data_IF_511794369994
#
_entry.id   IF_511794369994
#
_cell.length_a   1.000
_cell.length_b   1.000
_cell.length_c   1.000
_cell.angle_alpha   90.00
_cell.angle_beta   90.00
_cell.angle_gamma   90.00
#
_symmetry.space_group_name_H-M   'P 1'
#
loop_
_entity.id
_entity.type
_entity.pdbx_description
1 polymer ?
#
# COMPACT_ATOMS: atom_id res chain seq x y z
N UNK A 1 22.45 -1.06 3.77
CA UNK A 1 22.19 -2.65 3.24
C UNK A 1 22.50 -2.22 1.98
N UNK A 2 23.47 -3.09 0.73
CA UNK A 2 23.48 -3.28 -0.64
C UNK A 2 21.88 -3.88 -1.15
N UNK A 3 21.57 -3.26 -1.74
CA UNK A 3 20.12 -3.72 -2.74
C UNK A 3 20.47 -4.20 -3.77
N UNK A 4 20.26 -5.22 -4.31
CA UNK A 4 20.64 -5.78 -5.62
C UNK A 4 20.05 -4.54 -6.80
N UNK A 5 20.80 -4.39 -8.44
CA UNK A 5 20.44 -3.25 -8.79
C UNK A 5 18.82 -4.22 -9.71
N UNK A 6 19.17 -5.28 -10.27
CA UNK A 6 18.06 -6.59 -10.66
C UNK A 6 16.97 -6.13 -10.23
N UNK A 7 16.56 -6.39 -8.44
CA UNK A 7 15.26 -5.99 -8.06
C UNK A 7 14.87 -4.64 -8.22
N UNK A 8 15.77 -3.51 -8.19
CA UNK A 8 15.58 -2.53 -8.21
C UNK A 8 14.49 -1.81 -9.80
N UNK A 9 15.37 -2.62 -10.36
CA UNK A 9 15.20 -2.28 -11.79
C UNK A 9 13.31 -2.85 -11.77
N UNK A 10 13.31 -4.27 -11.79
CA UNK A 10 12.23 -4.96 -11.65
C UNK A 10 10.88 -4.01 -10.80
N UNK A 11 11.21 -3.64 -9.30
CA UNK A 11 10.61 -3.00 -8.68
C UNK A 11 9.63 -1.83 -9.72
N UNK A 12 10.81 -1.05 -10.23
CA UNK A 12 10.53 0.18 -11.45
C UNK A 12 9.57 -0.59 -12.45
N UNK A 13 9.61 -1.21 -13.00
CA UNK A 13 8.81 -1.68 -13.96
C UNK A 13 7.38 -1.82 -13.34
N UNK A 14 7.51 -2.69 -12.48
CA UNK A 14 5.85 -2.88 -11.88
C UNK A 14 4.90 -1.80 -11.30
N UNK A 15 5.81 -1.08 -11.17
CA UNK A 15 5.08 0.48 -10.86
C UNK A 15 3.95 0.70 -11.57
N UNK A 16 3.89 1.26 -13.24
CA UNK A 16 2.87 1.71 -14.20
C UNK A 16 2.33 0.31 -13.73
N UNK A 17 2.75 -0.44 -13.94
CA UNK A 17 1.49 -2.07 -14.39
C UNK A 17 0.40 -1.72 -12.92
N UNK A 18 1.03 -1.47 -11.62
CA UNK A 18 -0.16 -1.95 -10.45
C UNK A 18 -0.63 -0.35 -10.48
N UNK A 19 0.21 0.50 -11.30
CA UNK A 19 -1.27 2.03 -11.27
C UNK A 19 -2.17 1.35 -11.93
N UNK A 20 -2.07 0.86 -13.26
CA UNK A 20 -2.87 0.58 -14.29
C UNK A 20 -4.01 -0.79 -13.57
N UNK A 21 -3.43 -1.58 -13.25
CA UNK A 21 -3.98 -2.23 -12.53
C UNK A 21 -5.20 -2.07 -11.55
N UNK A 22 -4.53 -0.89 -10.48
CA UNK A 22 -5.41 -0.44 -9.40
C UNK A 22 -6.99 0.53 -10.25
N UNK A 23 -6.51 0.88 -10.88
CA UNK A 23 -7.51 1.96 -12.34
C UNK A 23 -8.53 0.92 -12.38
N UNK A 24 -8.28 0.21 -13.15
CA UNK A 24 -8.87 -1.12 -14.09
C UNK A 24 -9.68 -1.96 -12.70
N UNK A 25 -9.20 -2.06 -11.62
CA UNK A 25 -9.88 -2.96 -11.09
C UNK A 25 -11.11 -1.68 -10.11
N UNK A 26 -10.38 -0.76 -10.06
CA UNK A 26 -11.39 0.47 -9.40
C UNK A 26 -12.81 0.59 -10.24
N UNK A 27 -12.74 0.41 -11.35
CA UNK A 27 -13.87 0.31 -12.48
C UNK A 27 -15.08 -0.84 -12.89
N UNK A 28 -14.15 -2.08 -12.27
CA UNK A 28 -15.23 -3.18 -11.87
C UNK A 28 -15.56 -3.14 -10.63
N UNK A 29 -17.35 -2.67 -10.57
CA UNK A 29 -17.53 -2.05 -9.20
C UNK A 29 -18.15 -3.17 -8.80
N UNK A 30 -18.85 -4.14 -9.89
CA UNK A 30 -19.20 -5.81 -9.25
C UNK A 30 -18.38 -6.62 -8.78
N UNK A 31 -17.07 -6.51 -9.64
CA UNK A 31 -15.88 -7.45 -8.77
C UNK A 31 -15.61 -7.29 -7.06
N UNK A 32 -15.26 -5.46 -6.65
CA UNK A 32 -15.24 -5.05 -5.72
C UNK A 32 -16.39 -5.54 -4.66
N UNK A 33 -17.85 -5.42 -4.94
CA UNK A 33 -18.64 -5.63 -3.94
C UNK A 33 -18.84 -7.27 -3.87
N UNK A 34 -19.00 -8.09 -4.87
CA UNK A 34 -18.81 -9.70 -4.75
C UNK A 34 -17.75 -9.96 -4.18
N UNK A 35 -16.41 -9.69 -4.57
CA UNK A 35 -15.37 -10.16 -3.43
C UNK A 35 -15.01 -10.09 -2.03
N UNK A 36 -15.74 -8.29 -1.91
CA UNK A 36 -15.42 -8.22 -0.51
C UNK A 36 -16.93 -8.40 0.32
N UNK A 37 -17.94 -9.65 -0.22
CA UNK A 37 -19.48 -9.72 0.34
C UNK A 37 -19.02 -10.38 1.65
N UNK A 38 -18.40 -11.27 1.49
CA UNK A 38 -18.43 -12.36 2.37
C UNK A 38 -17.88 -11.21 4.03
N UNK A 39 -16.64 -10.75 3.55
CA UNK A 39 -16.24 -9.19 4.69
C UNK A 39 -17.01 -8.15 5.44
N UNK A 40 -17.75 -7.81 4.22
CA UNK A 40 -19.39 -7.02 4.62
C UNK A 40 -19.58 -7.74 5.57
N UNK A 41 -20.24 -8.94 6.01
CA UNK A 41 -21.04 -9.28 7.05
C UNK A 41 -20.24 -8.89 8.60
N UNK A 42 -19.09 -9.40 8.79
CA UNK A 42 -18.26 -9.83 9.73
C UNK A 42 -17.12 -8.32 9.97
N UNK A 43 -16.56 -7.43 8.96
CA UNK A 43 -16.07 -6.14 9.47
C UNK A 43 -17.05 -5.01 8.87
N UNK A 44 -17.21 -4.18 9.84
CA UNK A 44 -18.14 -2.92 10.22
C UNK A 44 -16.89 -1.85 9.51
N UNK A 45 -16.08 -1.67 9.29
CA UNK A 45 -15.60 -0.82 8.90
C UNK A 45 -15.38 -1.27 6.86
N UNK A 46 -14.92 -2.53 6.49
CA UNK A 46 -14.80 -2.46 5.20
C UNK A 46 -16.47 -2.27 4.80
N UNK A 47 -17.84 -2.78 5.49
CA UNK A 47 -19.15 -2.31 5.37
C UNK A 47 -19.22 -0.99 4.74
N UNK A 48 -18.93 -0.24 5.57
CA UNK A 48 -18.95 1.09 5.59
C UNK A 48 -18.53 1.74 4.48
N UNK A 49 -17.15 1.12 4.01
CA UNK A 49 -16.22 1.54 2.81
C UNK A 49 -17.80 0.92 1.41
N UNK A 50 -17.93 0.02 1.78
CA UNK A 50 -18.82 -0.78 0.53
C UNK A 50 -20.50 -0.41 0.35
N UNK A 51 -20.63 0.63 1.81
CA UNK A 51 -21.96 0.95 1.33
C UNK A 51 -21.67 1.87 0.96
N UNK A 52 -20.46 3.00 1.27
CA UNK A 52 -20.37 4.30 0.17
C UNK A 52 -20.33 4.02 -1.44
N UNK A 53 -19.53 2.93 -1.45
CA UNK A 53 -19.13 2.18 -3.11
C UNK A 53 -20.94 1.87 -4.03
N UNK A 54 -21.26 1.25 -2.51
CA UNK A 54 -22.83 1.19 -3.67
C UNK A 54 -23.34 2.20 -4.03
N UNK A 55 -23.89 3.08 -3.15
CA UNK A 55 -24.42 4.34 -3.24
C UNK A 55 -23.72 5.25 -4.76
N UNK A 56 -22.28 5.33 -5.02
CA UNK A 56 -22.14 5.63 -5.96
C UNK A 56 -22.28 5.03 -7.34
N UNK A 57 -22.25 3.92 -7.33
CA UNK A 57 -23.00 2.79 -7.72
C UNK A 57 -23.78 3.15 -8.74
N UNK A 58 -24.53 3.31 -7.67
CA UNK A 58 -26.11 3.68 -7.03
C UNK A 58 -26.73 4.83 -8.56
N UNK A 59 -25.88 6.17 -8.12
CA UNK A 59 -25.73 7.41 -8.77
C UNK A 59 -25.42 7.51 -10.18
N UNK A 60 -24.69 6.09 -10.37
CA UNK A 60 -24.12 5.99 -11.39
C UNK A 60 -23.21 7.25 -12.11
N UNK A 61 -22.47 7.78 -10.57
CA UNK A 61 -21.59 8.78 -11.17
C UNK A 61 -20.11 8.50 -11.89
N UNK A 62 -20.00 9.39 -12.98
CA UNK A 62 -18.96 9.51 -14.02
C UNK A 62 -18.22 10.31 -13.39
N UNK A 63 -16.92 9.65 -13.31
CA UNK A 63 -15.82 10.28 -12.85
C UNK A 63 -14.88 10.17 -13.87
N UNK A 64 -14.80 11.36 -14.64
CA UNK A 64 -13.94 11.34 -15.64
C UNK A 64 -12.47 11.59 -15.74
N UNK A 65 -12.09 12.11 -14.25
CA UNK A 65 -10.80 12.72 -14.07
C UNK A 65 -10.51 11.58 -12.43
N UNK A 66 -9.80 10.46 -12.75
CA UNK A 66 -9.44 9.76 -11.49
C UNK A 66 -7.55 10.10 -11.11
N UNK A 67 -7.46 9.67 -10.28
CA UNK A 67 -5.98 10.57 -9.54
C UNK A 67 -5.90 9.45 -8.42
N UNK A 68 -5.01 8.45 -8.46
CA UNK A 68 -4.08 7.31 -7.66
C UNK A 68 -2.80 8.18 -7.37
N UNK A 69 -2.57 7.98 -5.89
CA UNK A 69 -0.99 8.39 -5.64
C UNK A 69 -0.72 6.61 -4.55
N UNK A 70 -0.07 6.02 -5.09
CA UNK A 70 -0.14 4.27 -4.34
C UNK A 70 1.23 4.45 -3.89
N UNK A 71 1.52 3.34 -2.91
CA UNK A 71 2.76 2.78 -2.87
C UNK A 71 2.73 0.97 -2.81
N UNK A 72 3.61 0.27 -3.75
CA UNK A 72 3.77 -0.71 -3.84
C UNK A 72 4.86 -1.54 -2.71
N UNK A 73 4.40 -2.32 -1.82
CA UNK A 73 5.81 -2.53 -1.04
C UNK A 73 5.97 -4.07 -1.32
N UNK A 74 7.51 -4.56 -0.94
CA UNK A 74 8.02 -5.63 -1.66
C UNK A 74 9.14 -5.48 -0.37
N UNK A 75 9.52 -7.23 -0.43
CA UNK A 75 10.34 -7.87 0.28
C UNK A 75 11.12 -8.82 -0.72
N UNK A 76 12.35 -9.00 -0.92
CA UNK A 76 13.09 -9.86 -1.54
C UNK A 76 13.71 -11.32 -0.70
N UNK A 77 12.69 -12.27 -0.99
CA UNK A 77 12.48 -13.68 -0.23
C UNK A 77 13.97 -13.87 -0.72
N UNK A 78 14.45 -14.71 0.50
CA UNK A 78 16.10 -14.79 0.72
C UNK A 78 15.84 -16.81 0.34
N UNK A 79 15.00 -17.43 -0.03
CA UNK A 79 14.53 -18.65 -0.14
C UNK A 79 14.89 -18.91 -1.81
N UNK A 80 13.66 -17.80 -2.40
CA UNK A 80 13.27 -17.95 -3.85
C UNK A 80 14.37 -16.76 -4.54
N UNK A 81 15.04 -16.10 -4.13
CA UNK A 81 14.97 -14.82 -4.54
C UNK A 81 14.69 -13.89 -5.78
N UNK A 82 12.86 -14.06 -5.07
CA UNK A 82 12.54 -12.94 -5.59
C UNK A 82 11.94 -12.24 -4.68
N UNK A 83 11.75 -11.28 -5.99
CA UNK A 83 11.00 -9.57 -5.22
C UNK A 83 9.42 -10.07 -5.09
N UNK A 84 8.98 -10.08 -3.65
CA UNK A 84 7.63 -10.71 -3.64
C UNK A 84 7.06 -9.08 -2.73
N UNK A 85 5.77 -8.71 -3.45
CA UNK A 85 4.67 -7.93 -3.12
C UNK A 85 4.29 -7.91 -1.49
N UNK A 86 4.85 -7.33 -0.42
CA UNK A 86 4.32 -7.50 0.90
C UNK A 86 2.57 -6.97 1.04
N UNK A 87 2.07 -5.95 -0.11
CA UNK A 87 0.74 -5.03 0.50
C UNK A 87 0.78 -4.15 -1.05
N UNK A 88 0.25 -3.80 -1.53
CA UNK A 88 -0.39 -2.58 -2.19
C UNK A 88 -1.51 -1.50 -1.29
N UNK A 89 -0.24 0.03 -1.39
CA UNK A 89 -1.41 0.98 -0.42
C UNK A 89 -1.76 1.73 -1.77
N UNK A 90 -3.38 1.67 -1.58
CA UNK A 90 -3.68 3.14 -2.64
C UNK A 90 -4.12 4.16 -1.36
N UNK A 91 -4.34 4.43 -0.42
CA UNK A 91 -4.81 5.59 0.23
C UNK A 91 -3.91 5.85 1.01
N UNK A 92 -3.29 6.88 1.26
CA UNK A 92 -2.90 7.52 2.24
C UNK A 92 -1.46 7.35 2.33
N UNK A 93 -0.53 7.35 1.37
CA UNK A 93 0.40 7.25 1.20
C UNK A 93 1.42 8.01 1.96
N UNK A 94 1.84 7.40 2.83
CA UNK A 94 2.95 8.44 3.79
C UNK A 94 4.35 8.27 3.25
N UNK A 95 5.17 9.25 3.87
CA UNK A 95 7.10 8.99 4.33
C UNK A 95 7.08 9.62 2.97
N UNK A 96 6.86 10.02 1.80
CA UNK A 96 7.21 10.21 0.85
C UNK A 96 8.01 11.20 0.91
N UNK A 97 7.69 12.53 1.93
CA UNK A 97 8.84 13.59 1.84
C UNK A 97 10.00 13.41 2.64
N UNK A 98 9.42 12.39 3.78
CA UNK A 98 10.99 11.67 4.67
C UNK A 98 12.22 10.89 4.25
N UNK A 99 11.52 10.15 2.45
CA UNK A 99 12.29 9.46 2.09
C UNK A 99 13.38 10.13 1.51
N UNK A 100 13.18 11.46 0.56
CA UNK A 100 13.92 12.12 -0.04
C UNK A 100 14.87 12.64 0.77
N UNK A 101 14.43 13.08 2.44
CA UNK A 101 15.17 13.54 3.17
C UNK A 101 15.97 13.07 3.82
N UNK A 102 16.06 11.27 3.76
CA UNK A 102 17.40 10.17 4.57
C UNK A 102 17.73 9.80 3.12
N UNK A 103 16.99 9.88 2.04
CA UNK A 103 18.30 10.00 0.95
C UNK A 103 19.63 10.80 0.76
N UNK A 104 18.85 12.41 0.81
CA UNK A 104 20.18 12.99 1.23
C UNK A 104 20.87 13.02 2.39
N UNK A 105 20.24 12.96 3.30
CA UNK A 105 21.00 12.16 4.73
C UNK A 105 21.85 11.36 4.27
N UNK A 106 21.63 10.58 3.54
CA UNK A 106 22.70 9.48 3.20
C UNK A 106 23.96 9.61 2.65
N UNK A 107 23.21 10.11 1.41
CA UNK A 107 24.31 10.78 1.10
C UNK A 107 25.53 11.56 0.80
N UNK A 108 24.86 12.93 2.06
CA UNK A 108 25.45 13.32 3.06
C UNK A 108 26.52 12.74 3.68
N UNK A 109 26.05 12.16 4.57
CA UNK A 109 27.29 11.32 5.59
C UNK A 109 28.47 10.54 4.32
N UNK A 110 27.86 9.79 3.42
CA UNK A 110 29.04 9.31 2.40
C UNK A 110 30.13 10.86 1.99
N UNK A 111 29.67 11.64 1.61
CA UNK A 111 30.23 12.65 1.35
C UNK A 111 31.58 12.94 2.25
N UNK A 112 30.80 13.21 3.56
CA UNK A 112 32.06 13.53 4.69
C UNK A 112 32.99 12.90 4.88
N UNK A 113 31.91 11.49 4.96
CA UNK A 113 33.21 10.06 5.38
C UNK A 113 33.72 9.21 4.09
N UNK A 114 33.81 9.57 3.16
CA UNK A 114 34.03 9.03 1.87
C UNK A 114 35.39 8.21 1.74
N UNK A 115 36.64 8.84 3.17
CA UNK A 115 37.54 8.20 2.09
C UNK A 115 37.94 6.95 3.38
N UNK A 116 36.38 6.90 4.49
CA UNK A 116 36.55 5.97 5.53
C UNK A 116 35.75 5.20 5.37
N UNK A 117 34.49 5.21 4.42
CA UNK A 117 33.59 4.27 4.48
C UNK A 117 34.06 3.42 2.92
N UNK A 118 34.76 4.29 1.89
CA UNK A 118 34.85 3.87 0.43
C UNK A 118 33.90 3.49 -0.24
N UNK A 119 32.64 4.47 -0.21
CA UNK A 119 31.51 4.43 -0.52
C UNK A 119 31.21 5.44 -1.79
N UNK A 120 30.97 5.66 -2.86
CA UNK A 120 29.95 6.30 -3.82
C UNK A 120 28.75 7.25 -3.06
N UNK A 121 28.18 8.39 -2.69
CA UNK A 121 27.05 9.01 -2.59
C UNK A 121 26.58 8.54 -3.71
N UNK A 122 26.63 8.58 -5.15
CA UNK A 122 25.96 8.67 -6.43
C UNK A 122 25.14 6.86 -6.17
N UNK A 123 25.84 6.11 -5.35
CA UNK A 123 25.00 4.50 -5.45
C UNK A 123 24.22 4.57 -4.55
N UNK A 124 23.59 5.31 -3.70
CA UNK A 124 22.50 5.57 -2.75
C UNK A 124 21.79 6.28 -3.82
N UNK A 125 20.32 5.41 -4.29
CA UNK A 125 19.68 6.21 -5.41
C UNK A 125 18.30 7.41 -4.52
N UNK A 126 18.76 8.62 -5.32
CA UNK A 126 18.30 9.57 -5.65
C UNK A 126 16.79 9.42 -5.39
N UNK A 127 16.02 10.71 -4.73
CA UNK A 127 14.64 10.48 -4.39
C UNK A 127 13.59 11.56 -4.31
N UNK A 128 12.62 12.00 -5.56
CA UNK A 128 12.20 12.93 -5.83
C UNK A 128 10.30 12.66 -5.61
N UNK A 129 10.61 11.78 -4.36
CA UNK A 129 8.84 11.21 -4.15
C UNK A 129 8.03 12.26 -3.98
N UNK A 130 8.17 13.64 -2.80
CA UNK A 130 7.35 14.12 -2.79
C UNK A 130 7.06 15.07 -4.01
N UNK A 131 8.05 15.68 -4.69
CA UNK A 131 7.99 16.65 -5.76
C UNK A 131 6.91 15.92 -6.85
N UNK A 132 7.25 14.72 -7.10
CA UNK A 132 6.35 14.12 -7.90
C UNK A 132 4.78 13.64 -7.58
N UNK A 133 4.92 13.40 -6.60
CA UNK A 133 3.26 13.57 -5.32
C UNK A 133 2.84 14.57 -5.79
N UNK A 134 3.36 16.30 -6.37
CA UNK A 134 2.90 17.17 -5.67
C UNK A 134 2.32 17.58 -7.29
N UNK A 135 3.36 17.39 -8.13
CA UNK A 135 2.99 17.87 -9.63
C UNK A 135 1.94 16.55 -9.69
N UNK A 136 2.14 15.72 -9.56
CA UNK A 136 0.23 14.72 -9.76
C UNK A 136 -0.89 15.45 -9.46
N UNK A 137 -0.47 15.87 -8.23
CA UNK A 137 -1.76 16.67 -7.44
C UNK A 137 -2.09 17.96 -8.49
N UNK A 138 -1.14 18.79 -8.32
CA UNK A 138 -1.07 20.20 -9.38
C UNK A 138 -1.83 20.04 -10.51
N UNK A 139 -1.42 18.47 -11.01
CA UNK A 139 -1.60 18.05 -12.62
C UNK A 139 -3.33 17.84 -12.46
N UNK A 140 -3.56 17.49 -11.72
CA UNK A 140 -4.94 16.68 -11.35
C UNK A 140 -6.21 18.05 -10.99
N UNK A 141 -5.28 18.95 -10.38
CA UNK A 141 -6.13 20.30 -10.31
C UNK A 141 -6.52 21.01 -11.38
N UNK A 142 -5.34 21.11 -11.93
CA UNK A 142 -5.31 21.62 -13.08
C UNK A 142 -6.27 21.35 -14.31
N UNK A 143 -6.17 19.42 -14.77
CA UNK A 143 -7.29 18.68 -15.60
C UNK A 143 -8.31 19.22 -14.80
N UNK A 144 -8.94 19.28 -13.38
CA UNK A 144 -10.22 19.98 -12.97
C UNK A 144 -10.51 21.38 -13.61
N UNK A 145 -9.94 22.18 -14.20
CA UNK A 145 -10.05 23.61 -14.55
C UNK A 145 -10.85 24.80 -14.30
N UNK A 146 -10.77 24.68 -12.66
CA UNK A 146 -11.28 25.63 -11.96
C UNK A 146 -10.07 26.78 -11.26
N UNK A 147 -9.75 27.79 -11.40
CA UNK A 147 -8.74 28.69 -11.06
C UNK A 147 -8.88 28.93 -9.32
N UNK A 148 -10.54 29.03 -9.03
CA UNK A 148 -10.52 29.91 -7.91
C UNK A 148 -11.02 28.39 -6.92
N UNK A 149 -10.86 26.91 -7.34
CA UNK A 149 -10.85 25.62 -6.60
C UNK A 149 -9.43 25.54 -5.86
N UNK A 150 -9.59 24.52 -4.85
CA UNK A 150 -8.86 24.47 -3.87
C UNK A 150 -8.14 23.31 -3.72
N UNK A 151 -7.18 22.39 -3.10
CA UNK A 151 -6.71 21.08 -2.93
C UNK A 151 -7.09 21.22 -1.67
N UNK A 152 -7.86 20.50 -1.20
CA UNK A 152 -8.51 19.79 0.24
C UNK A 152 -7.58 18.92 0.63
N UNK A 153 -6.86 18.95 1.86
CA UNK A 153 -6.17 17.71 3.11
C UNK A 153 -6.81 17.49 3.89
N UNK A 154 -7.39 15.81 3.65
CA UNK A 154 -8.13 15.25 4.22
C UNK A 154 -7.04 15.34 5.39
N UNK A 155 -6.68 15.48 6.41
CA UNK A 155 -6.08 14.97 7.78
C UNK A 155 -6.75 14.90 9.05
N UNK A 156 -6.02 14.38 10.03
CA UNK A 156 -6.91 13.66 11.77
C UNK A 156 -7.07 15.22 12.02
N UNK A 157 -8.45 15.31 13.10
CA UNK A 157 -9.12 16.31 13.26
C UNK A 157 -8.90 17.76 13.20
N UNK A 158 -9.62 18.33 12.87
CA UNK A 158 -9.80 20.26 13.02
C UNK A 158 -9.27 20.30 11.74
N UNK A 159 -11.17 20.70 10.26
CA UNK A 159 -10.56 21.86 9.53
C UNK A 159 -12.14 22.22 9.23
N UNK A 160 -12.28 23.55 8.77
CA UNK A 160 -13.40 24.07 7.88
C UNK A 160 -13.49 24.79 7.24
N UNK A 161 -13.77 24.19 5.44
CA UNK A 161 -13.65 25.25 4.68
C UNK A 161 -14.95 25.63 3.50
N UNK A 162 -15.17 26.69 3.38
CA UNK A 162 -16.17 27.29 2.22
C UNK A 162 -15.54 28.01 0.60
N UNK A 163 -14.87 27.02 0.15
CA UNK A 163 -14.36 27.48 -1.10
C UNK A 163 -14.51 25.80 -2.01
N UNK A 164 -14.85 26.37 -3.16
CA UNK A 164 -14.90 24.89 -4.47
C UNK A 164 -13.53 24.48 -3.93
N UNK A 165 -13.74 22.84 -4.04
CA UNK A 165 -12.83 22.20 -4.05
C UNK A 165 -12.67 21.17 -5.28
N UNK A 166 -11.13 21.07 -5.92
CA UNK A 166 -11.09 20.41 -6.78
C UNK A 166 -10.50 19.11 -6.54
N UNK A 167 -9.50 18.80 -5.79
CA UNK A 167 -9.14 17.56 -5.59
C UNK A 167 -9.25 17.80 -3.63
N UNK A 168 -9.51 16.23 -3.51
CA UNK A 168 -9.37 15.93 -1.66
C UNK A 168 -8.25 14.70 -2.04
N UNK A 169 -7.21 15.16 -1.28
CA UNK A 169 -6.61 13.71 -0.79
C UNK A 169 -6.38 13.45 0.42
N UNK A 170 -6.50 12.62 0.49
CA UNK A 170 -6.54 11.89 2.02
C UNK A 170 -5.34 11.37 2.65
N UNK A 171 -5.06 12.15 3.39
CA UNK A 171 -4.27 12.15 4.59
C UNK A 171 -5.08 10.71 6.18
N UNK A 172 -5.42 10.57 5.61
CA UNK A 172 -6.40 10.03 6.95
C UNK A 172 -7.91 9.08 6.59
N UNK A 173 -8.71 8.24 7.12
CA UNK A 173 -10.04 7.76 6.59
C UNK A 173 -9.56 6.44 5.99
N UNK A 174 -8.46 5.80 6.53
CA UNK A 174 -7.73 4.20 6.29
C UNK A 174 -8.20 3.29 7.49
N UNK A 175 -7.94 3.83 8.38
CA UNK A 175 -8.73 3.23 10.03
C UNK A 175 -10.13 3.41 10.48
N UNK A 176 -10.67 2.56 11.52
CA UNK A 176 -12.01 2.75 12.11
C UNK A 176 -11.64 4.15 13.13
N UNK A 177 -10.77 4.53 13.55
CA UNK A 177 -10.24 5.58 14.38
C UNK A 177 -10.26 6.87 13.95
N UNK A 178 -9.99 7.18 12.59
CA UNK A 178 -10.90 8.23 12.35
C UNK A 178 -12.21 7.90 11.93
N UNK A 179 -13.47 7.27 12.29
CA UNK A 179 -14.38 7.78 12.26
C UNK A 179 -14.98 7.40 13.80
N UNK A 180 -14.74 8.23 14.73
CA UNK A 180 -15.40 7.87 15.91
C UNK A 180 -17.05 7.71 16.16
N UNK A 181 -17.96 8.92 14.98
CA UNK A 181 -19.05 8.77 15.12
C UNK A 181 -19.71 8.49 13.62
N UNK A 182 -21.07 8.72 13.34
CA UNK A 182 -21.79 9.15 11.87
C UNK A 182 -21.27 10.43 11.58
N UNK A 183 -20.54 11.53 11.85
CA UNK A 183 -20.11 12.57 11.67
C UNK A 183 -19.42 12.36 10.30
N UNK A 184 -18.27 11.37 10.65
CA UNK A 184 -17.15 11.38 9.83
C UNK A 184 -17.58 10.43 8.92
N UNK A 185 -18.39 9.75 8.72
CA UNK A 185 -18.90 8.81 7.82
C UNK A 185 -19.87 9.66 6.57
N UNK A 186 -20.92 10.61 7.14
CA UNK A 186 -21.37 11.57 6.40
C UNK A 186 -20.62 12.34 5.51
N UNK A 187 -19.12 12.40 6.37
CA UNK A 187 -18.59 13.67 5.65
C UNK A 187 -17.48 12.83 4.39
N UNK A 188 -17.39 11.25 4.20
CA UNK A 188 -16.61 10.69 3.52
C UNK A 188 -17.62 10.58 2.12
N UNK A 189 -18.88 9.83 2.79
CA UNK A 189 -20.37 10.19 1.93
C UNK A 189 -20.10 11.34 1.23
N UNK A 190 -19.79 12.10 1.52
CA UNK A 190 -20.12 14.41 0.67
C UNK A 190 -19.13 14.50 0.23
N UNK A 191 -18.08 13.92 0.59
CA UNK A 191 -16.71 14.34 -0.60
C UNK A 191 -16.69 13.43 -1.19
N UNK A 192 -17.64 11.54 -1.40
CA UNK A 192 -17.27 10.81 -2.34
C UNK A 192 -18.48 11.19 -3.53
N UNK A 193 -19.57 11.57 -3.28
CA UNK A 193 -20.62 12.62 -3.62
C UNK A 193 -19.77 13.88 -4.60
N UNK A 194 -19.19 14.33 -4.44
CA UNK A 194 -18.76 15.96 -4.79
C UNK A 194 -17.93 15.57 -5.88
N UNK A 195 -18.19 16.44 -6.87
CA UNK A 195 -17.27 16.89 -8.30
C UNK A 195 -15.92 16.97 -7.66
N UNK A 196 -15.13 16.73 -6.76
CA UNK A 196 -13.78 16.65 -6.50
C UNK A 196 -13.35 15.64 -6.78
N UNK A 197 -11.72 15.25 -7.46
CA UNK A 197 -11.13 14.47 -7.86
C UNK A 197 -10.55 14.15 -6.56
N UNK A 198 -10.92 12.45 -6.36
CA UNK A 198 -10.34 11.99 -4.80
C UNK A 198 -9.05 11.05 -4.82
N UNK A 199 -8.34 11.45 -3.87
CA UNK A 199 -7.33 10.74 -4.11
C UNK A 199 -7.10 9.98 -2.68
N UNK A 200 -7.29 8.75 -2.69
CA UNK A 200 -8.04 7.86 -3.54
C UNK A 200 -9.44 8.11 -3.57
N UNK A 201 -10.41 7.72 -4.76
CA UNK A 201 -11.59 7.19 -4.63
C UNK A 201 -12.22 6.37 -3.38
N UNK A 202 -13.43 6.24 -3.17
CA UNK A 202 -13.70 4.91 -2.68
C UNK A 202 -13.47 3.68 -3.47
N UNK A 203 -13.40 3.49 -4.54
CA UNK A 203 -12.89 2.25 -5.10
C UNK A 203 -11.99 1.61 -5.26
N UNK A 204 -11.15 2.96 -5.40
CA UNK A 204 -9.45 2.88 -5.15
C UNK A 204 -9.26 2.35 -3.48
N UNK A 205 -9.93 3.15 -3.06
CA UNK A 205 -9.61 2.37 -1.52
C UNK A 205 -9.49 1.19 -1.52
N UNK A 206 -11.10 0.85 -1.70
CA UNK A 206 -11.60 -0.65 -1.91
C UNK A 206 -10.38 -2.11 -2.38
N UNK A 207 -9.63 -1.28 -3.99
CA UNK A 207 -8.23 -2.12 -4.23
C UNK A 207 -7.37 -2.36 -3.35
N UNK A 208 -7.42 -1.43 -2.68
CA UNK A 208 -5.91 -1.66 -1.47
C UNK A 208 -6.45 -2.76 -0.57
N UNK A 209 -7.08 -2.88 -0.56
CA UNK A 209 -8.10 -4.38 0.66
C UNK A 209 -7.37 -5.37 0.59
N UNK A 210 -6.71 -5.85 1.71
CA UNK A 210 -5.86 -7.89 2.01
C UNK A 210 -6.79 -8.35 0.91
N UNK A 211 -7.84 -8.71 0.93
CA UNK A 211 -8.86 -9.32 0.11
C UNK A 211 -8.51 -9.16 -1.46
N UNK A 212 -8.64 -8.10 -1.97
CA UNK A 212 -8.53 -7.68 -2.74
C UNK A 212 -7.60 -7.98 -3.88
N UNK A 213 -6.01 -8.00 -2.89
CA UNK A 213 -4.79 -8.69 -3.04
C UNK A 213 -4.82 -10.08 -3.41
N UNK A 214 -5.30 -10.84 -2.49
CA UNK A 214 -5.12 -12.09 -2.29
C UNK A 214 -6.46 -12.67 -3.71
N UNK A 215 -7.31 -12.20 -3.68
CA UNK A 215 -8.24 -12.19 -4.86
C UNK A 215 -7.73 -12.46 -6.00
N UNK A 216 -6.83 -11.17 -6.76
CA UNK A 216 -6.22 -10.85 -7.91
C UNK A 216 -5.10 -11.69 -7.94
N UNK A 217 -4.83 -12.38 -6.86
CA UNK A 217 -3.43 -13.37 -6.81
C UNK A 217 -4.11 -14.73 -7.36
N UNK A 218 -5.55 -15.16 -7.46
CA UNK A 218 -6.13 -16.34 -8.09
C UNK A 218 -5.65 -16.61 -9.57
N UNK A 219 -5.61 -17.76 -10.29
CA UNK A 219 -5.60 -18.19 -11.62
C UNK A 219 -6.63 -17.20 -12.36
N UNK A 220 -6.16 -16.67 -13.89
CA UNK A 220 -7.00 -16.30 -14.58
C UNK A 220 -7.69 -14.70 -13.81
N UNK A 221 -7.52 -14.05 -12.71
CA UNK A 221 -8.01 -12.81 -12.46
C UNK A 221 -7.51 -11.69 -12.50
N UNK A 222 -5.98 -11.59 -12.56
CA UNK A 222 -5.36 -10.52 -13.78
C UNK A 222 -5.68 -10.30 -15.18
N UNK A 223 -5.99 -11.32 -15.54
CA UNK A 223 -6.02 -11.44 -17.46
C UNK A 223 -7.45 -10.32 -17.38
N UNK A 224 -8.24 -10.33 -16.04
CA UNK A 224 -9.35 -9.43 -15.97
C UNK A 224 -9.76 -8.48 -16.50
N UNK A 225 -7.83 -7.80 -15.74
CA UNK A 225 -7.51 -6.41 -15.97
C UNK A 225 -6.62 -6.19 -16.71
N UNK A 226 -5.63 -6.91 -16.82
CA UNK A 226 -4.50 -6.65 -17.77
C UNK A 226 -4.36 -7.77 -19.05
N UNK A 227 -4.42 -6.86 -20.41
CA UNK A 227 -4.44 -7.35 -21.49
C UNK A 227 -3.23 -7.99 -21.85
N UNK A 228 -1.91 -7.66 -21.84
CA UNK A 228 -0.47 -7.45 -22.04
C UNK A 228 0.01 -9.28 -21.32
N UNK A 229 0.29 -10.33 -21.63
CA UNK A 229 0.68 -11.63 -21.29
C UNK A 229 1.53 -11.46 -20.70
N UNK A 230 2.62 -10.55 -20.80
CA UNK A 230 4.00 -10.59 -20.11
C UNK A 230 3.61 -9.27 -19.19
N UNK A 231 3.02 -8.26 -18.88
CA UNK A 231 2.63 -7.63 -17.93
C UNK A 231 2.14 -8.20 -17.05
N UNK A 232 1.45 -9.46 -17.34
CA UNK A 232 0.09 -10.46 -15.92
C UNK A 232 1.60 -11.17 -16.07
N UNK A 233 2.68 -11.75 -16.48
CA UNK A 233 3.53 -12.47 -16.24
C UNK A 233 4.20 -11.94 -15.21
N UNK A 234 4.95 -10.97 -14.89
CA UNK A 234 5.43 -9.84 -14.01
C UNK A 234 4.90 -9.35 -13.00
N UNK A 235 3.55 -9.14 -13.19
CA UNK A 235 2.80 -8.50 -12.01
C UNK A 235 2.91 -9.98 -10.86
N UNK A 236 1.98 -11.47 -11.74
CA UNK A 236 2.26 -12.62 -10.78
C UNK A 236 3.61 -12.65 -10.65
N UNK A 237 4.73 -12.61 -11.35
CA UNK A 237 6.22 -12.83 -10.53
C UNK A 237 6.08 -12.55 -9.17
N UNK A 238 5.71 -11.58 -9.18
CA UNK A 238 5.68 -10.95 -7.93
C UNK A 238 4.74 -11.05 -6.55
N UNK A 239 4.31 -11.60 -6.71
CA UNK A 239 3.07 -12.10 -5.84
C UNK A 239 3.68 -12.94 -5.10
N UNK A 240 3.58 -12.88 -3.62
CA UNK A 240 3.62 -14.35 -2.80
C UNK A 240 2.13 -15.17 -2.91
N UNK A 241 2.55 -16.57 -1.98
CA UNK A 241 1.12 -16.66 -1.70
C UNK A 241 0.13 -16.14 -1.24
N UNK A 242 -0.75 -16.29 -1.01
CA UNK A 242 -1.62 -15.22 -1.23
C UNK A 242 -3.34 -16.32 -0.81
N UNK A 243 -4.16 -16.61 0.18
CA UNK A 243 -5.02 -17.60 0.63
C UNK A 243 -6.32 -17.14 1.13
N UNK A 244 -7.27 -17.34 0.45
CA UNK A 244 -8.84 -17.27 1.51
C UNK A 244 -8.52 -18.19 2.46
N UNK A 245 -9.02 -17.99 4.06
CA UNK A 245 -9.23 -19.14 4.63
C UNK A 245 -10.36 -20.45 4.60
N UNK A 246 -10.83 -20.69 3.27
CA UNK A 246 -11.54 -21.14 2.85
C UNK A 246 -11.05 -22.60 2.40
N UNK A 247 -9.94 -22.32 1.82
CA UNK A 247 -8.43 -23.21 1.63
C UNK A 247 -8.01 -23.90 2.93
N UNK A 248 -8.89 -25.02 3.16
CA UNK A 248 -8.20 -26.36 3.97
C UNK A 248 -7.14 -26.44 4.35
N UNK A 249 -6.14 -27.02 3.14
CA UNK A 249 -5.09 -27.77 3.43
C UNK A 249 -4.32 -26.38 3.61
N UNK A 250 -4.33 -25.39 3.29
CA UNK A 250 -3.15 -24.27 3.49
C UNK A 250 -3.74 -23.93 5.08
N UNK A 251 -5.12 -24.10 5.31
CA UNK A 251 -5.77 -23.64 6.61
C UNK A 251 -4.91 -25.01 7.76
N UNK A 252 -4.91 -25.70 7.86
CA UNK A 252 -3.92 -27.25 7.82
C UNK A 252 -2.50 -27.05 8.05
N UNK A 253 -1.88 -26.41 7.01
CA UNK A 253 -0.36 -26.41 7.17
C UNK A 253 0.01 -24.76 7.68
N UNK A 254 -0.86 -23.76 7.84
CA UNK A 254 -0.43 -22.78 8.83
C UNK A 254 -1.23 -22.87 10.29
N UNK A 255 -1.65 -24.07 10.68
CA UNK A 255 -2.10 -24.03 12.01
C UNK A 255 -0.73 -25.37 12.92
N UNK A 256 0.10 -26.35 11.56
CA UNK A 256 1.19 -26.84 11.76
C UNK A 256 2.25 -26.07 11.94
N UNK A 257 2.72 -25.07 10.87
CA UNK A 257 3.93 -24.99 10.67
C UNK A 257 3.40 -22.97 11.02
N UNK A 258 3.41 -22.02 11.92
CA UNK A 258 2.73 -21.00 11.75
C UNK A 258 3.46 -20.22 11.73
N UNK A 259 4.73 -20.23 11.88
CA UNK A 259 5.91 -19.43 11.63
C UNK A 259 6.09 -18.79 9.97
N UNK A 260 5.57 -19.94 9.23
CA UNK A 260 5.57 -19.54 7.84
C UNK A 260 4.52 -18.83 7.37
N UNK A 261 3.84 -17.89 8.07
CA UNK A 261 2.57 -17.46 7.40
C UNK A 261 2.61 -16.15 8.23
N UNK A 262 1.48 -15.21 7.45
CA UNK A 262 1.25 -14.43 8.10
C UNK A 262 -0.47 -14.15 7.90
N UNK A 263 -1.47 -13.77 9.29
CA UNK A 263 -2.73 -13.71 9.15
C UNK A 263 -3.12 -12.08 9.03
N UNK A 264 -3.73 -11.52 8.32
CA UNK A 264 -4.14 -10.26 7.61
C UNK A 264 -5.16 -9.63 7.67
N UNK A 265 -5.97 -9.10 8.62
CA UNK A 265 -7.00 -8.26 8.87
C UNK A 265 -7.17 -7.13 7.72
N UNK A 266 -8.70 -6.96 7.03
CA UNK A 266 -8.84 -5.80 6.74
C UNK A 266 -8.58 -4.05 6.83
N UNK A 267 -7.07 -3.87 7.53
CA UNK A 267 -6.59 -2.73 7.94
C UNK A 267 -5.46 -2.33 7.73
N UNK A 268 -5.33 -0.81 7.35
CA UNK A 268 -3.87 -0.19 6.38
C UNK A 268 -3.28 0.23 7.98
N UNK A 269 -2.12 0.78 7.99
CA UNK A 269 -1.12 1.47 8.90
C UNK A 269 -0.59 0.38 9.62
N UNK A 270 0.01 -0.58 9.86
CA UNK A 270 0.76 -1.32 10.32
C UNK A 270 -0.03 -1.45 11.61
N UNK A 271 0.77 -3.11 12.76
CA UNK A 271 0.41 -2.95 13.74
C UNK A 271 -1.06 -4.66 13.99
N UNK A 272 -1.30 -4.67 13.07
CA UNK A 272 -3.04 -5.58 12.76
C UNK A 272 -2.55 -6.82 12.18
N UNK A 273 -1.54 -7.56 11.74
CA UNK A 273 -1.16 -8.68 11.60
C UNK A 273 -0.52 -9.53 12.38
N UNK A 274 -1.15 -10.84 12.09
CA UNK A 274 -0.98 -11.80 13.37
C UNK A 274 -0.14 -12.71 13.19
N UNK A 275 0.63 -13.03 13.80
CA UNK A 275 2.51 -14.24 13.51
C UNK A 275 2.02 -15.18 14.51
N UNK A 276 2.83 -16.87 13.63
CA UNK A 276 3.25 -17.46 14.95
C UNK A 276 2.01 -17.94 15.83
N UNK A 277 2.32 -18.60 17.20
CA UNK A 277 1.46 -18.86 18.35
C UNK A 277 -0.39 -18.29 17.95
N UNK A 278 -0.23 -16.93 17.93
CA UNK A 278 -1.14 -16.19 18.11
C UNK A 278 -2.30 -16.37 16.98
N UNK A 279 -1.23 -16.38 15.64
CA UNK A 279 -2.07 -16.65 14.36
C UNK A 279 -2.15 -18.51 14.59
N UNK A 280 -2.08 -19.19 14.99
CA UNK A 280 -2.12 -20.74 15.16
C UNK A 280 -3.55 -20.88 16.08
N UNK A 281 -3.63 -20.18 17.15
CA UNK A 281 -4.51 -19.68 17.96
C UNK A 281 -6.04 -19.43 17.42
N UNK A 282 -5.36 -18.42 16.91
CA UNK A 282 -6.59 -17.35 16.31
C UNK A 282 -7.42 -18.20 15.30
N UNK A 283 -6.47 -19.07 14.16
CA UNK A 283 -6.87 -20.13 13.17
C UNK A 283 -8.04 -21.01 13.26
N UNK A 284 -7.42 -21.72 14.70
CA UNK A 284 -7.95 -22.53 15.40
C UNK A 284 -9.41 -21.92 15.84
N UNK A 285 -9.66 -21.02 16.73
CA UNK A 285 -10.57 -20.18 17.51
C UNK A 285 -11.47 -20.21 16.00
N UNK A 286 -11.40 -19.74 14.84
CA UNK A 286 -11.95 -19.72 13.96
C UNK A 286 -12.59 -20.49 13.06
N UNK A 287 -11.88 -21.72 13.57
CA UNK A 287 -12.57 -22.61 12.71
C UNK A 287 -13.80 -23.87 13.71
N UNK A 288 -13.43 -23.56 14.83
CA UNK A 288 -14.33 -23.82 15.97
C UNK A 288 -15.48 -23.34 16.06
N UNK A 289 -15.97 -22.04 15.97
CA UNK A 289 -16.98 -21.69 16.46
C UNK A 289 -17.99 -21.42 14.95
N UNK A 290 -17.38 -21.64 13.52
CA UNK A 290 -18.37 -22.26 12.23
C UNK A 290 -18.44 -20.70 11.69
N UNK A 291 -17.77 -19.83 12.42
CA UNK A 291 -18.28 -18.09 11.84
C UNK A 291 -17.69 -17.78 10.77
N UNK A 292 -18.35 -16.94 10.19
CA UNK A 292 -18.02 -16.35 9.23
C UNK A 292 -17.12 -15.16 9.27
N UNK A 293 -16.49 -15.23 10.35
CA UNK A 293 -15.42 -14.17 10.59
C UNK A 293 -13.98 -14.67 10.17
N UNK A 294 -13.61 -15.73 9.68
CA UNK A 294 -12.50 -16.04 8.85
C UNK A 294 -12.19 -15.51 7.72
N UNK A 295 -13.86 -14.70 6.76
CA UNK A 295 -14.07 -14.09 5.79
C UNK A 295 -13.22 -12.39 6.45
N UNK A 296 -12.87 -11.94 7.59
CA UNK A 296 -12.35 -10.73 7.66
C UNK A 296 -10.64 -11.20 7.45
N UNK A 297 -10.39 -12.19 7.40
CA UNK A 297 -9.02 -12.22 7.09
C UNK A 297 -8.39 -13.01 5.67
N UNK A 298 -7.36 -12.93 5.48
CA UNK A 298 -6.56 -13.51 4.45
C UNK A 298 -5.26 -14.02 4.90
N UNK A 299 -4.77 -15.31 4.39
CA UNK A 299 -3.34 -15.88 4.89
C UNK A 299 -2.31 -15.58 3.93
N UNK A 300 -1.09 -15.21 4.17
CA UNK A 300 -0.27 -14.46 3.43
C UNK A 300 0.89 -15.73 3.70
N UNK A 301 1.83 -16.21 2.80
CA UNK A 301 3.08 -16.51 2.68
C UNK A 301 4.21 -15.11 3.24
N UNK A 302 4.59 -15.94 4.27
CA UNK A 302 5.89 -15.08 5.14
C UNK A 302 6.99 -15.08 4.11
N UNK A 303 7.39 -14.15 4.33
CA UNK A 303 8.53 -13.54 3.46
C UNK A 303 9.98 -13.34 4.23
N UNK A 304 11.13 -14.16 4.01
CA UNK A 304 12.32 -13.88 4.77
C UNK A 304 13.05 -13.52 4.09
N UNK A 305 13.71 -11.82 3.99
CA UNK A 305 14.66 -10.99 3.99
C UNK A 305 15.69 -11.75 4.22
N UNK A 306 17.27 -11.84 3.52
CA UNK A 306 18.11 -11.44 3.81
C UNK A 306 18.74 -10.76 5.01
N UNK A 307 18.76 -10.95 5.96
CA UNK A 307 19.30 -9.83 7.36
C UNK A 307 20.64 -9.60 7.16
N UNK A 308 20.58 -8.12 7.28
CA UNK A 308 22.24 -7.46 7.33
C UNK A 308 22.65 -6.82 8.47
N UNK A 309 23.93 -6.63 8.89
CA UNK A 309 23.57 -5.40 10.50
C UNK A 309 23.87 -4.16 10.21
N UNK A 310 23.10 -3.17 10.20
CA UNK A 310 22.89 -1.74 10.70
C UNK A 310 23.08 -1.50 12.10
N UNK A 311 23.39 0.01 11.42
CA UNK A 311 23.03 0.87 13.25
C UNK A 311 21.65 1.24 12.91
N UNK A 312 20.99 1.45 13.95
CA UNK A 312 19.49 2.11 14.03
C UNK A 312 19.49 2.79 14.86
N UNK A 313 18.95 4.32 14.67
CA UNK A 313 19.13 5.54 15.24
C UNK A 313 17.41 5.87 15.85
N UNK A 314 17.50 6.23 16.98
CA UNK A 314 16.43 6.76 17.78
C UNK A 314 16.71 7.58 18.79
N UNK A 315 15.63 9.17 18.98
CA UNK A 315 15.99 9.67 19.47
C UNK A 315 17.34 9.88 20.56
N UNK A 316 18.46 10.33 19.81
CA UNK A 316 19.75 10.22 19.68
C UNK A 316 20.65 8.85 20.31
N UNK A 317 20.08 8.02 20.36
CA UNK A 317 20.79 7.16 20.80
C UNK A 317 20.89 6.10 19.79
N UNK A 318 21.88 4.85 19.52
CA UNK A 318 21.97 4.01 18.51
C UNK A 318 21.93 2.74 18.89
N UNK A 319 21.57 1.54 17.85
CA UNK A 319 21.79 -0.12 18.08
C UNK A 319 22.29 -0.33 17.04
N UNK A 320 22.96 -1.31 17.01
CA UNK A 320 23.44 -2.59 15.95
C UNK A 320 22.89 -3.77 16.30
N UNK A 321 22.31 -3.73 14.93
CA UNK A 321 21.45 -5.14 14.89
C UNK A 321 20.89 -5.93 13.37
N UNK A 322 20.87 -7.09 13.40
CA UNK A 322 20.75 -7.40 12.18
C UNK A 322 19.05 -6.81 11.58
N UNK A 323 19.42 -6.50 10.64
CA UNK A 323 18.00 -6.07 9.98
C UNK A 323 17.76 -6.45 8.78
N UNK A 324 16.40 -6.42 8.56
CA UNK A 324 15.80 -6.28 7.09
C UNK A 324 15.11 -5.45 6.60
N UNK A 325 14.98 -4.96 5.55
CA UNK A 325 14.52 -3.90 4.60
C UNK A 325 13.04 -4.75 3.86
N UNK A 326 12.00 -3.56 3.86
CA UNK A 326 10.79 -3.71 3.25
C UNK A 326 11.01 -2.42 1.75
N UNK A 327 10.77 -2.56 0.90
CA UNK A 327 11.06 -1.53 0.25
C UNK A 327 9.57 -1.26 -0.66
N UNK A 328 9.28 0.38 -0.74
CA UNK A 328 8.33 0.81 -1.25
C UNK A 328 8.71 1.82 -2.43
N UNK A 329 7.96 1.41 -3.83
CA UNK A 329 8.17 2.06 -4.92
C UNK A 329 6.91 2.66 -4.91
N UNK A 330 6.64 4.37 -5.40
CA UNK A 330 5.80 5.13 -5.40
C UNK A 330 5.09 5.12 -6.76
N UNK A 331 3.78 5.26 -6.88
CA UNK A 331 3.22 5.35 -8.33
C UNK A 331 2.03 6.50 -8.24
N UNK A 332 1.88 7.83 -9.59
CA UNK A 332 1.51 7.96 -9.34
C UNK A 332 0.51 7.71 -10.97
N UNK A 333 -0.89 8.01 -10.77
CA UNK A 333 -1.62 7.78 -11.72
C UNK A 333 -2.97 9.02 -12.10
N UNK A 334 -2.98 9.12 -13.23
CA UNK A 334 -3.82 10.41 -13.36
C UNK A 334 -4.20 10.19 -14.79
N UNK A 335 -5.72 10.41 -15.02
CA UNK A 335 -6.35 9.87 -16.32
C UNK A 335 -7.57 11.16 -16.41
N UNK A 336 -8.12 11.61 -17.72
CA UNK A 336 -9.07 12.09 -17.80
C UNK A 336 -10.00 11.45 -19.04
N UNK A 337 -11.18 10.75 -18.78
CA UNK A 337 -11.81 9.97 -19.94
C UNK A 337 -10.56 9.07 -20.20
N UNK A 338 -10.05 8.74 -21.67
CA UNK A 338 -9.95 7.64 -21.87
C UNK A 338 -8.12 7.98 -22.11
N UNK A 339 -7.80 9.68 -22.09
CA UNK A 339 -6.54 9.90 -22.03
C UNK A 339 -5.73 9.28 -20.64
N UNK A 340 -4.67 9.08 -20.04
CA UNK A 340 -3.55 8.37 -19.62
C UNK A 340 -2.77 9.82 -19.30
N UNK A 341 -2.61 10.74 -18.79
CA UNK A 341 -1.88 11.38 -18.58
C UNK A 341 -0.48 11.28 -17.41
N UNK A 342 -0.32 10.91 -16.44
CA UNK A 342 0.34 10.20 -15.59
C UNK A 342 0.51 8.49 -15.37
N UNK A 343 1.14 8.29 -15.67
CA UNK A 343 1.25 6.38 -15.30
C UNK A 343 2.52 6.44 -14.83
N UNK A 344 3.20 6.75 -13.40
CA UNK A 344 5.09 7.11 -13.65
C UNK A 344 5.14 6.49 -12.24
N UNK A 345 6.52 5.90 -12.75
CA UNK A 345 7.45 5.46 -10.81
C UNK A 345 7.45 7.12 -10.26
N UNK A 346 7.08 7.05 -8.84
CA UNK A 346 7.29 8.24 -7.98
C UNK A 346 8.54 8.66 -7.69
N UNK A 347 9.56 7.69 -7.17
CA UNK A 347 10.32 7.57 -6.12
C UNK A 347 10.40 6.64 -5.48
N UNK A 348 10.45 6.37 -4.06
CA UNK A 348 10.80 5.06 -3.40
C UNK A 348 10.85 5.55 -1.67
N UNK A 349 10.47 4.34 -0.84
CA UNK A 349 10.88 4.05 0.64
C UNK A 349 11.34 3.77 0.76
N UNK A 350 12.31 3.19 1.43
CA UNK A 350 12.65 1.88 2.26
C UNK A 350 12.91 2.13 4.00
N UNK A 351 12.22 1.22 4.35
CA UNK A 351 11.77 0.53 5.54
C UNK A 351 12.81 0.10 5.96
N UNK A 352 13.16 -0.42 7.13
CA UNK A 352 14.03 -1.31 7.76
C UNK A 352 13.60 -1.49 9.49
N UNK A 353 13.79 -2.68 9.53
CA UNK A 353 13.36 -3.33 10.98
C UNK A 353 14.59 -4.45 11.39
N UNK A 354 14.70 -4.59 12.97
CA UNK A 354 15.26 -5.58 13.20
C UNK A 354 14.92 -6.60 12.78
N UNK A 355 15.54 -7.97 12.48
CA UNK A 355 15.07 -9.06 11.72
C UNK A 355 14.18 -9.57 12.67
N UNK A 356 14.19 -9.73 14.21
CA UNK A 356 13.35 -10.53 14.92
C UNK A 356 11.61 -9.77 15.11
N UNK A 357 11.59 -8.32 14.59
CA UNK A 357 10.19 -7.86 14.59
C UNK A 357 9.28 -8.22 13.32
N UNK A 358 8.33 -8.54 14.01
CA UNK A 358 7.10 -8.96 12.81
C UNK A 358 6.30 -7.36 12.16
N UNK A 359 6.43 -6.55 12.82
CA UNK A 359 5.51 -4.91 12.19
C UNK A 359 6.74 -4.38 11.84
N UNK A 360 6.36 -3.78 11.02
CA UNK A 360 7.30 -2.71 10.28
C UNK A 360 6.91 -1.16 9.77
N UNK A 361 5.92 -1.08 10.53
CA UNK A 361 5.04 0.53 10.40
C UNK A 361 6.38 1.41 10.92
N UNK A 362 6.20 2.57 10.67
CA UNK A 362 7.73 3.50 11.40
C UNK A 362 6.98 4.46 12.11
N UNK A 363 5.67 4.86 11.93
CA UNK A 363 4.96 5.79 12.86
C UNK A 363 4.26 5.31 14.16
N UNK A 364 4.84 3.85 13.90
CA UNK A 364 3.89 2.82 14.73
C UNK A 364 5.03 2.53 15.99
N UNK A 365 6.28 2.59 15.65
CA UNK A 365 7.86 2.58 16.42
C UNK A 365 8.24 0.91 16.13
N UNK A 366 7.75 0.93 15.16
CA UNK A 366 8.60 -0.73 14.75
C UNK A 366 9.29 -0.59 13.67
N UNK A 367 10.02 0.09 13.03
CA UNK A 367 10.82 0.38 11.57
C UNK A 367 11.25 1.55 11.99
N UNK A 368 12.37 1.76 10.83
CA UNK A 368 13.31 3.05 10.80
C UNK A 368 13.73 3.49 9.12
N UNK A 369 13.33 4.68 8.90
CA UNK A 369 13.66 5.00 7.46
C UNK A 369 14.83 4.75 7.08
N UNK A 370 15.25 4.63 5.94
CA UNK A 370 16.17 4.12 5.24
C UNK A 370 16.88 4.87 3.92
N UNK A 371 17.61 4.50 2.99
CA UNK A 371 17.71 4.83 1.67
C UNK A 371 18.30 3.48 0.52
N UNK A 372 17.88 3.24 -0.55
CA UNK A 372 18.92 2.55 -1.15
C UNK A 372 19.96 2.09 -1.95
N UNK A 373 21.14 1.46 -1.31
CA UNK A 373 22.21 1.63 -2.12
C UNK A 373 22.47 0.63 -2.92
N UNK A 374 22.56 0.60 -4.19
CA UNK A 374 23.01 -0.36 -5.28
C UNK A 374 23.85 -0.71 -5.65
N UNK A 375 23.97 -1.68 -5.69
CA UNK A 375 24.81 -2.61 -5.49
C UNK A 375 24.96 -3.59 -6.88
#
# INVERSE_FOLDING_TARGET
MSFPKVYWEQALELAPLFNELVHRVSLDGDFLQQTLARTKEVDPFTRRLLDIHSKMMELNKKEDIQLGLTRSDYMVDGATDKLLQVELNTISTSSNGLACGVSELHRNLIRHHERELGLDPASVVGNTAITQHAEALATAWAEYNNQSAVVLVVVQAEERNGRPVAVVYFRAGYSPADYPSEAEWRARLLIERSSAIKCPSIAHHLVGTKKIQQELAKEKVLERFLDNKSDIENVRKCFAGLWSLENDNIVNSAIESPELFVLKPQREGGGNNIYGDNLRETLIRLRKDGSNEIAAYILMQRIFPPASPSYLVREGTFVRDNVVSEFGIFGAYLRNKDKVIINDQCGYLLRTKAASLNEGGVVAGYAFLNSIFLT
#
